data_IF_004531592916
#
_entry.id   IF_004531592916
#
_cell.length_a   1.000
_cell.length_b   1.000
_cell.length_c   1.000
_cell.angle_alpha   90.00
_cell.angle_beta   90.00
_cell.angle_gamma   90.00
#
_symmetry.space_group_name_H-M   'P 1'
#
loop_
_entity.id
_entity.type
_entity.pdbx_description
1 polymer ?
#
# COMPACT_ATOMS: atom_id res chain seq x y z
N UNK A 1 -33.72 6.45 13.37
CA UNK A 1 -33.19 5.82 12.21
C UNK A 1 -31.71 5.49 12.41
N UNK A 2 -30.59 5.11 13.34
CA UNK A 2 -29.52 4.92 12.86
C UNK A 2 -29.05 4.90 11.91
N UNK A 3 -28.43 5.80 11.19
CA UNK A 3 -27.57 5.52 9.85
C UNK A 3 -26.67 4.31 10.64
N UNK A 4 -26.32 3.44 9.66
CA UNK A 4 -25.63 2.13 9.99
C UNK A 4 -24.13 2.52 9.84
N UNK A 5 -23.07 1.99 10.07
CA UNK A 5 -21.88 2.88 9.81
C UNK A 5 -21.51 1.97 8.87
N UNK A 6 -21.11 3.05 7.69
CA UNK A 6 -20.51 3.09 6.19
C UNK A 6 -19.32 1.67 6.24
N UNK A 7 -19.57 1.10 4.90
CA UNK A 7 -18.23 -0.52 5.29
C UNK A 7 -16.87 0.43 5.39
N UNK A 8 -16.20 0.22 5.68
CA UNK A 8 -14.77 0.23 6.44
C UNK A 8 -13.95 -0.67 5.58
N UNK A 9 -12.93 0.12 4.98
CA UNK A 9 -11.37 -0.77 4.20
C UNK A 9 -10.36 -0.14 4.82
N UNK A 10 -9.34 -0.86 5.42
CA UNK A 10 -8.14 -0.27 5.90
C UNK A 10 -6.87 -0.87 4.90
N UNK A 11 -6.00 -0.07 4.63
CA UNK A 11 -4.62 -0.61 3.98
C UNK A 11 -3.61 -0.57 4.90
N UNK A 12 -2.38 -1.20 5.44
CA UNK A 12 -1.19 -1.16 6.25
C UNK A 12 0.60 -0.98 5.26
N UNK A 13 0.76 -0.09 5.23
CA UNK A 13 1.52 0.43 4.68
C UNK A 13 3.06 0.83 5.49
N UNK A 14 4.15 0.13 4.86
CA UNK A 14 5.63 0.47 5.52
C UNK A 14 5.60 2.25 5.59
N UNK A 15 5.59 2.65 4.47
CA UNK A 15 6.58 4.12 4.03
C UNK A 15 5.42 4.91 3.41
N UNK A 16 5.77 6.10 3.74
CA UNK A 16 5.22 7.21 2.36
C UNK A 16 5.39 7.01 1.22
N UNK A 17 4.52 6.50 0.50
CA UNK A 17 4.64 6.61 -1.15
C UNK A 17 4.07 5.22 -1.09
N UNK A 18 4.25 3.70 -0.48
CA UNK A 18 3.77 2.67 -1.38
C UNK A 18 2.45 2.78 -1.46
N UNK A 19 1.58 3.06 -0.27
CA UNK A 19 0.21 3.20 -0.48
C UNK A 19 -0.03 4.09 -1.72
N UNK A 20 0.57 5.09 -2.50
CA UNK A 20 0.39 5.53 -4.20
C UNK A 20 0.63 4.20 -5.52
N UNK A 21 1.41 3.29 -4.82
CA UNK A 21 2.08 1.79 -5.68
C UNK A 21 0.92 0.94 -5.54
N UNK A 22 0.59 0.66 -4.44
CA UNK A 22 -0.08 -0.72 -3.93
C UNK A 22 -1.15 -0.60 -3.58
N UNK A 23 -2.43 -0.32 -4.78
CA UNK A 23 -3.95 -0.15 -4.15
C UNK A 23 -4.09 0.95 -3.97
N UNK A 24 -3.92 1.95 -4.30
CA UNK A 24 -4.84 3.21 -4.77
C UNK A 24 -5.47 3.55 -5.62
N UNK A 25 -5.77 2.60 -7.13
CA UNK A 25 -7.13 2.86 -7.60
C UNK A 25 -8.38 2.02 -6.71
N UNK A 26 -7.71 0.80 -5.92
CA UNK A 26 -8.73 0.29 -5.34
C UNK A 26 -9.37 1.06 -4.13
N UNK A 27 -8.35 1.87 -3.24
CA UNK A 27 -9.02 2.59 -2.24
C UNK A 27 -9.96 3.31 -2.82
N UNK A 28 -9.44 4.71 -3.64
CA UNK A 28 -10.29 5.54 -4.74
C UNK A 28 -12.11 4.73 -4.79
N UNK A 29 -12.10 3.64 -5.44
CA UNK A 29 -12.97 2.82 -5.72
C UNK A 29 -13.94 2.86 -4.96
N UNK A 30 -13.42 2.63 -3.61
CA UNK A 30 -14.28 2.32 -2.70
C UNK A 30 -14.51 3.72 -2.09
N UNK A 31 -13.89 4.72 -1.90
CA UNK A 31 -14.01 5.84 -1.15
C UNK A 31 -15.18 6.07 -2.23
N UNK A 32 -14.96 6.30 -3.50
CA UNK A 32 -16.41 7.03 -4.29
C UNK A 32 -17.84 5.75 -4.14
N UNK A 33 -17.42 4.60 -3.70
CA UNK A 33 -18.67 3.85 -3.64
C UNK A 33 -19.09 4.61 -2.09
N UNK A 34 -18.77 5.01 -1.02
CA UNK A 34 -19.14 5.76 -0.19
C UNK A 34 -18.83 4.76 1.22
N UNK A 35 -17.61 3.41 0.98
CA UNK A 35 -16.96 3.41 2.31
C UNK A 35 -16.15 4.55 2.89
N UNK A 36 -15.83 4.08 4.16
CA UNK A 36 -14.83 4.79 4.73
C UNK A 36 -13.81 3.92 4.64
N UNK A 37 -12.89 4.80 4.06
CA UNK A 37 -11.04 4.27 3.72
C UNK A 37 -9.98 5.16 4.82
N UNK A 38 -8.81 3.88 5.32
CA UNK A 38 -8.41 4.02 6.37
C UNK A 38 -6.84 3.64 6.17
N UNK A 39 -6.14 4.35 5.97
CA UNK A 39 -4.19 4.59 5.55
C UNK A 39 -3.55 3.99 6.91
N UNK A 40 -2.77 3.21 7.54
CA UNK A 40 -1.75 3.06 8.41
C UNK A 40 -0.63 3.13 7.65
N UNK A 41 0.42 3.78 7.98
CA UNK A 41 1.83 4.21 7.55
C UNK A 41 2.17 3.54 9.15
N UNK A 42 3.34 3.09 9.02
CA UNK A 42 4.16 2.67 10.02
C UNK A 42 4.73 3.62 10.24
N UNK A 43 6.22 3.94 9.57
CA UNK A 43 7.01 4.98 9.58
C UNK A 43 7.41 6.38 9.07
N UNK A 44 8.18 7.20 9.08
CA UNK A 44 8.21 8.47 8.60
C UNK A 44 8.93 8.38 6.97
N UNK A 45 9.54 7.14 6.51
CA UNK A 45 10.84 7.24 5.51
C UNK A 45 11.73 7.86 5.96
N UNK A 46 12.44 8.04 7.05
CA UNK A 46 13.77 9.00 7.24
C UNK A 46 14.70 8.27 7.03
N UNK A 47 14.64 7.24 6.32
CA UNK A 47 16.20 6.48 5.63
C UNK A 47 16.06 6.44 4.48
N UNK A 48 15.07 6.84 3.45
CA UNK A 48 14.89 6.98 2.08
C UNK A 48 15.51 8.35 1.66
N UNK A 49 16.65 8.41 0.36
CA UNK A 49 17.31 9.05 -0.19
C UNK A 49 15.96 9.88 -1.20
N UNK A 50 16.82 10.96 -1.93
CA UNK A 50 15.78 11.60 -2.80
C UNK A 50 16.11 11.13 -4.39
N UNK A 51 15.10 10.32 -4.63
CA UNK A 51 15.37 9.71 -5.81
C UNK A 51 14.63 10.28 -6.90
N UNK A 52 14.25 11.50 -7.17
CA UNK A 52 14.09 12.51 -7.82
C UNK A 52 15.44 13.36 -8.39
N UNK A 53 15.68 12.91 -9.25
CA UNK A 53 17.22 13.68 -9.20
C UNK A 53 16.61 15.35 -10.25
N UNK A 54 15.52 15.48 -10.98
CA UNK A 54 15.28 16.98 -11.08
C UNK A 54 14.96 18.04 -9.56
N UNK A 55 14.81 18.00 -8.73
CA UNK A 55 14.76 18.57 -7.87
C UNK A 55 16.09 18.80 -7.28
N UNK A 56 17.37 18.13 -7.61
CA UNK A 56 18.21 18.62 -7.79
C UNK A 56 18.92 20.24 -8.87
N UNK A 57 17.92 20.07 -9.36
CA UNK A 57 18.59 20.85 -10.78
C UNK A 57 18.50 22.70 -10.32
N UNK A 58 18.82 23.48 -10.92
CA UNK A 58 19.12 24.81 -10.57
C UNK A 58 17.60 25.57 -10.54
N UNK A 59 17.24 26.09 -8.87
CA UNK A 59 16.36 26.21 -8.75
C UNK A 59 14.93 25.33 -8.09
N UNK A 60 15.14 24.05 -7.82
CA UNK A 60 14.86 23.36 -7.46
C UNK A 60 14.80 22.98 -5.72
N UNK A 61 14.34 22.76 -5.11
CA UNK A 61 14.35 22.28 -3.66
C UNK A 61 15.39 22.29 -3.09
N UNK A 62 16.29 21.06 -3.37
CA UNK A 62 17.27 20.09 -3.25
C UNK A 62 18.35 20.91 -4.13
N UNK A 63 18.33 22.10 -4.71
CA UNK A 63 19.73 22.49 -5.68
C UNK A 63 21.41 23.24 -4.33
N UNK A 64 22.34 22.24 -4.35
CA UNK A 64 23.06 22.81 -4.06
C UNK A 64 22.88 22.50 -2.24
N UNK A 65 22.29 21.51 -1.74
CA UNK A 65 22.44 21.37 -0.55
C UNK A 65 23.40 20.35 -0.51
N UNK A 66 24.30 20.26 0.52
CA UNK A 66 24.62 18.63 1.17
C UNK A 66 23.89 17.87 1.69
N UNK A 67 24.44 16.62 1.50
CA UNK A 67 23.57 15.13 1.91
C UNK A 67 23.29 15.43 3.62
N UNK A 68 23.47 15.90 4.58
CA UNK A 68 22.89 16.39 5.68
C UNK A 68 21.40 17.34 5.63
N UNK A 69 22.20 18.27 4.69
CA UNK A 69 20.34 19.27 4.13
C UNK A 69 20.10 18.68 3.53
N UNK A 70 19.89 17.65 2.89
CA UNK A 70 18.78 17.27 1.86
C UNK A 70 18.01 15.71 3.02
N UNK A 71 18.57 15.78 3.81
CA UNK A 71 18.03 14.88 4.71
C UNK A 71 16.82 15.43 5.27
N UNK A 72 17.36 16.65 6.34
CA UNK A 72 16.56 17.22 7.01
C UNK A 72 15.09 18.24 6.01
N UNK A 73 15.60 18.49 4.54
CA UNK A 73 14.25 18.68 3.76
C UNK A 73 13.54 17.76 3.58
N UNK A 74 13.82 16.62 2.88
CA UNK A 74 13.27 15.23 3.09
C UNK A 74 12.55 14.68 4.25
N UNK A 75 12.56 14.97 5.76
CA UNK A 75 11.62 14.88 6.72
C UNK A 75 10.92 15.97 6.67
N UNK A 76 11.08 17.36 6.29
CA UNK A 76 10.34 18.13 6.55
C UNK A 76 8.78 18.13 5.07
N UNK A 77 9.55 17.19 4.27
CA UNK A 77 8.92 17.35 2.90
C UNK A 77 8.05 16.04 2.46
N UNK A 78 8.56 14.80 3.27
CA UNK A 78 7.77 13.77 3.47
C UNK A 78 6.60 13.54 3.91
N UNK A 79 6.00 14.14 5.13
CA UNK A 79 4.85 13.93 5.51
C UNK A 79 3.75 14.53 4.78
N UNK A 80 4.56 16.12 3.80
CA UNK A 80 3.26 17.08 3.22
C UNK A 80 2.92 15.88 1.87
N UNK A 81 4.06 15.50 1.36
CA UNK A 81 3.65 14.24 -0.01
C UNK A 81 2.56 13.32 0.63
N UNK A 82 2.80 12.92 2.01
CA UNK A 82 2.11 11.71 2.53
C UNK A 82 0.74 12.42 2.42
N UNK A 83 0.38 13.93 2.72
CA UNK A 83 -1.24 14.20 3.14
C UNK A 83 -1.40 14.10 1.91
N UNK A 84 -1.16 14.99 0.97
CA UNK A 84 -1.52 15.36 -0.66
C UNK A 84 -1.82 13.74 -1.17
N UNK A 85 -0.79 12.76 -1.05
CA UNK A 85 -1.25 11.68 -1.95
C UNK A 85 -2.67 10.82 -1.15
N UNK A 86 -2.79 11.13 0.10
CA UNK A 86 -4.03 10.42 1.06
C UNK A 86 -5.05 11.40 0.37
N UNK A 87 -5.02 12.24 0.66
CA UNK A 87 -5.68 13.16 -0.23
C UNK A 87 -6.56 12.83 -1.69
N UNK A 88 -5.27 13.04 -2.42
CA UNK A 88 -5.76 12.37 -4.06
C UNK A 88 -6.59 11.20 -4.09
N UNK A 89 -5.62 10.19 -3.17
CA UNK A 89 -6.83 8.82 -3.29
C UNK A 89 -8.02 8.66 -2.44
N UNK A 90 -8.12 9.59 -1.59
CA UNK A 90 -9.77 9.60 -1.02
C UNK A 90 -9.94 9.25 0.45
N UNK A 91 -8.65 9.04 1.44
CA UNK A 91 -8.63 8.11 2.61
C UNK A 91 -9.28 9.24 3.62
N UNK A 92 -10.18 8.93 4.45
CA UNK A 92 -10.37 9.88 5.03
C UNK A 92 -9.70 9.79 6.37
N UNK A 93 -8.93 8.73 6.34
CA UNK A 93 -8.08 8.94 8.15
C UNK A 93 -6.41 8.33 7.13
N UNK A 94 -5.63 9.37 7.57
CA UNK A 94 -4.49 8.65 7.88
C UNK A 94 -4.31 8.48 9.58
N UNK A 95 -3.51 6.98 9.90
CA UNK A 95 -2.91 6.49 10.95
C UNK A 95 -1.69 6.77 10.74
N UNK A 96 -0.35 7.52 11.77
CA UNK A 96 1.28 7.18 11.41
C UNK A 96 1.04 6.63 13.02
N UNK A 97 1.97 5.34 13.03
CA UNK A 97 2.38 4.44 13.80
C UNK A 97 3.88 4.69 14.76
N UNK A 98 4.29 5.74 13.63
CA UNK A 98 5.67 7.05 14.78
C UNK A 98 6.70 5.63 15.00
N UNK A 99 6.55 4.44 13.97
CA UNK A 99 7.90 4.17 14.10
C UNK A 99 8.66 4.58 13.31
N UNK A 100 10.51 4.67 13.11
CA UNK A 100 11.27 5.00 12.67
C UNK A 100 11.61 4.04 11.21
N UNK A 101 11.36 4.52 10.47
CA UNK A 101 12.00 3.30 9.41
C UNK A 101 13.70 2.60 9.44
N UNK A 102 13.57 1.45 9.16
CA UNK A 102 14.74 0.76 9.52
C UNK A 102 15.48 0.96 8.19
N UNK A 103 14.85 1.76 7.04
CA UNK A 103 16.22 1.45 6.12
C UNK A 103 16.30 0.47 5.45
N UNK A 104 17.01 -0.13 4.18
CA UNK A 104 17.18 -1.11 3.34
C UNK A 104 17.88 -2.32 4.69
N UNK A 105 17.85 -3.76 3.71
CA UNK A 105 18.37 -4.58 4.68
C UNK A 105 19.65 -5.08 5.17
N UNK A 106 20.10 -4.82 5.92
CA UNK A 106 21.69 -5.39 6.12
C UNK A 106 22.22 -4.27 6.37
N UNK A 107 21.64 -3.19 6.36
CA UNK A 107 22.29 -1.65 6.46
C UNK A 107 22.56 -1.15 8.12
N UNK A 108 22.90 -0.16 8.85
CA UNK A 108 22.97 0.20 9.59
C UNK A 108 21.87 0.84 10.46
N UNK A 109 20.91 1.49 9.86
CA UNK A 109 19.78 1.63 10.52
C UNK A 109 19.02 0.55 11.16
N UNK A 110 18.43 -0.57 10.58
CA UNK A 110 18.74 -1.63 11.16
C UNK A 110 18.83 -2.48 12.31
N UNK A 111 20.12 -1.43 12.97
CA UNK A 111 20.51 -1.59 14.54
C UNK A 111 20.10 -0.55 15.13
N UNK A 112 19.29 0.22 14.72
CA UNK A 112 18.75 2.32 15.62
C UNK A 112 17.09 1.04 16.37
N UNK A 113 17.27 1.22 17.74
CA UNK A 113 16.51 0.76 18.70
C UNK A 113 14.70 1.56 18.33
N UNK A 114 14.80 1.99 18.09
CA UNK A 114 13.02 3.20 17.54
C UNK A 114 13.42 2.69 16.01
N UNK A 115 13.49 1.73 15.53
CA UNK A 115 13.22 1.63 13.98
C UNK A 115 12.40 0.54 13.91
N UNK A 116 11.14 0.17 13.01
CA UNK A 116 10.48 -0.53 13.20
C UNK A 116 10.64 -1.80 13.03
N UNK A 117 11.77 -2.36 12.46
CA UNK A 117 12.48 -3.81 12.34
C UNK A 117 12.67 -4.25 13.54
N UNK A 118 13.19 -3.60 14.80
CA UNK A 118 13.29 -3.76 16.12
C UNK A 118 12.55 -3.81 17.08
N UNK A 119 10.87 -2.92 16.91
CA UNK A 119 9.93 -3.21 17.58
C UNK A 119 9.74 -4.57 17.72
N UNK A 120 9.03 -5.19 18.92
CA UNK A 120 8.60 -6.65 19.12
C UNK A 120 7.48 -6.57 17.89
N UNK A 121 7.05 -8.11 17.36
CA UNK A 121 6.40 -8.26 16.98
C UNK A 121 5.18 -8.04 17.50
N UNK A 122 4.72 -8.45 19.03
CA UNK A 122 4.19 -8.35 19.95
C UNK A 122 3.08 -6.40 20.09
N UNK A 123 4.10 -5.89 20.06
CA UNK A 123 4.08 -4.21 20.21
C UNK A 123 3.61 -4.11 18.58
N UNK A 124 4.46 -3.83 17.67
CA UNK A 124 3.75 -3.80 16.53
C UNK A 124 2.51 -4.24 16.53
N UNK A 125 2.06 -5.56 16.73
CA UNK A 125 0.45 -5.68 16.74
C UNK A 125 -0.90 -5.44 17.49
N UNK A 126 0.05 -5.08 18.65
CA UNK A 126 -0.89 -4.49 19.52
C UNK A 126 -1.16 -3.04 19.31
N UNK A 127 -0.52 -2.18 18.20
CA UNK A 127 -0.65 -0.59 18.10
C UNK A 127 -1.64 -0.93 16.88
N UNK A 128 -1.33 -1.92 15.98
CA UNK A 128 -2.44 -2.03 15.27
C UNK A 128 -3.80 -2.50 15.59
N UNK A 129 -3.55 -3.82 16.52
CA UNK A 129 -5.33 -4.06 17.03
C UNK A 129 -5.55 -2.46 17.36
N UNK A 130 -5.49 -1.59 18.16
CA UNK A 130 -5.65 -0.44 18.94
C UNK A 130 -6.21 0.24 17.88
N UNK A 131 -5.64 0.21 16.49
CA UNK A 131 -6.43 0.92 15.34
C UNK A 131 -7.23 -0.08 14.68
N UNK A 132 -7.71 -1.44 14.62
CA UNK A 132 -8.39 -1.86 13.79
C UNK A 132 -9.50 -1.67 14.77
N UNK A 133 -9.48 -1.80 16.11
CA UNK A 133 -10.50 -1.57 16.90
C UNK A 133 -11.17 -0.32 16.87
N UNK A 134 -10.17 0.73 16.70
CA UNK A 134 -10.84 2.00 16.88
C UNK A 134 -11.95 2.51 15.56
N UNK A 135 -10.90 1.84 14.49
CA UNK A 135 -11.56 2.47 13.16
C UNK A 135 -12.39 0.69 12.58
N UNK A 136 -12.54 0.03 13.26
CA UNK A 136 -13.59 -0.70 12.83
C UNK A 136 -13.80 -1.48 11.35
N UNK A 137 -12.38 -1.81 10.77
CA UNK A 137 -12.81 -2.15 9.52
C UNK A 137 -12.82 -3.32 9.40
N UNK A 138 -14.06 -3.54 8.05
CA UNK A 138 -14.61 -5.09 7.35
C UNK A 138 -13.25 -5.90 6.66
N UNK A 139 -12.63 -5.17 5.98
CA UNK A 139 -11.46 -5.90 4.94
C UNK A 139 -10.32 -4.87 5.72
N UNK A 140 -9.26 -5.92 5.65
CA UNK A 140 -7.49 -5.40 5.54
C UNK A 140 -7.19 -5.52 4.55
N UNK A 141 -6.04 -4.54 4.18
CA UNK A 141 -5.42 -4.95 3.20
C UNK A 141 -4.02 -4.64 3.23
N UNK A 142 -2.77 -5.43 3.58
CA UNK A 142 -1.72 -5.89 3.45
C UNK A 142 -0.13 -5.89 2.49
N UNK A 143 0.66 -6.34 2.97
CA UNK A 143 1.73 -7.17 2.05
C UNK A 143 1.56 -8.52 1.92
N UNK A 144 2.30 -9.14 0.89
CA UNK A 144 2.04 -10.75 0.93
C UNK A 144 2.90 -11.19 1.15
N UNK A 145 3.12 -12.52 2.04
CA UNK A 145 3.92 -13.67 2.77
C UNK A 145 4.78 -13.65 1.83
N UNK A 146 5.11 -13.74 0.74
CA UNK A 146 6.06 -13.85 0.14
C UNK A 146 6.99 -12.41 -0.63
N UNK A 147 7.99 -11.98 0.47
CA UNK A 147 8.29 -10.49 0.22
C UNK A 147 9.80 -11.16 -0.65
N UNK A 148 10.02 -12.09 -1.06
CA UNK A 148 11.62 -12.34 -1.72
C UNK A 148 12.00 -11.34 -3.23
N UNK A 149 11.35 -11.32 -3.25
CA UNK A 149 11.50 -10.09 -4.96
C UNK A 149 11.55 -8.18 -4.40
N UNK A 150 11.49 -8.21 -3.12
CA UNK A 150 11.73 -7.32 -2.68
C UNK A 150 11.40 -7.18 -0.92
N UNK A 151 12.71 -7.59 -0.31
CA UNK A 151 12.62 -8.28 1.03
C UNK A 151 13.16 -6.79 2.00
N UNK A 152 12.56 -5.69 1.96
CA UNK A 152 12.62 -4.80 2.87
C UNK A 152 12.04 -5.01 4.34
N UNK A 153 13.01 -4.36 5.16
CA UNK A 153 12.48 -5.32 6.92
C UNK A 153 11.07 -4.92 7.01
N UNK A 154 10.87 -3.69 6.88
CA UNK A 154 9.69 -2.80 7.10
C UNK A 154 8.48 -3.66 6.56
N UNK A 155 8.92 -3.67 5.50
CA UNK A 155 7.64 -4.51 4.32
C UNK A 155 7.36 -5.79 5.23
N UNK A 156 8.42 -6.38 5.66
CA UNK A 156 8.47 -7.52 6.70
C UNK A 156 7.88 -7.72 7.77
N UNK A 157 7.92 -6.58 8.30
CA UNK A 157 7.43 -6.94 9.56
C UNK A 157 5.93 -6.26 9.60
N UNK A 158 5.07 -5.26 8.61
CA UNK A 158 4.10 -4.31 8.55
C UNK A 158 3.32 -5.75 8.04
N UNK A 159 3.51 -6.97 7.07
CA UNK A 159 2.97 -8.25 7.12
C UNK A 159 2.37 -9.18 8.07
N UNK A 160 3.81 -9.45 8.93
CA UNK A 160 3.49 -9.91 10.45
C UNK A 160 2.98 -9.31 11.27
N UNK A 161 3.06 -8.07 11.81
CA UNK A 161 2.38 -7.13 12.42
C UNK A 161 0.80 -7.15 11.60
N UNK A 162 0.61 -6.77 10.80
CA UNK A 162 -1.29 -6.89 10.06
C UNK A 162 -1.57 -8.39 10.42
N UNK A 163 -1.02 -9.66 10.34
CA UNK A 163 -1.52 -10.76 9.80
C UNK A 163 -2.07 -11.04 11.67
N UNK A 164 -0.90 -10.72 12.41
CA UNK A 164 -1.22 -11.06 14.02
C UNK A 164 -2.39 -10.19 14.43
N UNK A 165 -2.10 -8.88 14.04
CA UNK A 165 -3.43 -7.88 14.84
C UNK A 165 -4.74 -8.45 13.95
N UNK A 166 -4.68 -8.74 12.76
CA UNK A 166 -6.32 -9.38 12.32
C UNK A 166 -6.72 -10.91 12.96
N UNK A 167 -5.67 -11.67 13.58
CA UNK A 167 -6.55 -12.74 14.07
C UNK A 167 -6.49 -12.30 15.75
N UNK A 168 -6.26 -11.41 16.29
CA UNK A 168 -6.40 -11.04 17.90
C UNK A 168 -6.84 -9.94 17.68
N UNK A 169 -7.30 -9.26 16.48
CA UNK A 169 -8.38 -7.88 16.90
C UNK A 169 -9.82 -8.17 17.84
N UNK A 170 -10.34 -9.17 17.02
CA UNK A 170 -11.93 -9.88 17.91
C UNK A 170 -11.33 -10.39 18.87
N UNK A 171 -10.17 -10.76 19.52
CA UNK A 171 -9.99 -11.46 21.14
C UNK A 171 -9.95 -10.37 22.39
N UNK A 172 -11.26 -10.50 22.92
CA UNK A 172 -10.74 -9.43 24.52
C UNK A 172 -9.53 -9.86 25.21
N UNK A 173 -9.16 -10.96 25.39
CA UNK A 173 -8.06 -11.57 26.13
C UNK A 173 -6.68 -10.96 25.69
N UNK A 174 -6.78 -10.39 24.42
CA UNK A 174 -5.47 -9.98 23.71
C UNK A 174 -5.56 -8.38 23.72
N UNK A 175 -4.59 -7.92 24.36
CA UNK A 175 -4.58 -6.46 24.21
C UNK A 175 -5.89 -5.36 25.00
N UNK A 176 -6.06 -6.18 26.47
CA UNK A 176 -7.25 -5.65 26.70
C UNK A 176 -7.27 -4.07 27.13
N UNK A 177 -6.40 -3.57 27.14
CA UNK A 177 -6.22 -1.78 26.92
C UNK A 177 -6.61 -0.82 25.07
N UNK A 178 -6.23 -2.49 24.04
CA UNK A 178 -6.41 -1.54 22.71
C UNK A 178 -7.92 -1.37 22.56
N UNK A 179 -8.82 -0.91 23.52
CA UNK A 179 -10.37 -0.83 23.65
C UNK A 179 -11.27 -1.64 22.71
N UNK A 180 -12.42 -1.78 22.82
CA UNK A 180 -13.49 -2.76 22.36
C UNK A 180 -13.16 -3.91 21.48
N UNK A 181 -13.03 -4.62 21.50
CA UNK A 181 -12.71 -5.96 20.36
C UNK A 181 -13.70 -5.82 19.14
N UNK A 182 -13.14 -5.95 17.91
CA UNK A 182 -13.56 -6.16 16.27
C UNK A 182 -12.90 -7.05 15.71
N UNK A 183 -13.15 -8.07 15.31
CA UNK A 183 -12.71 -8.78 14.21
C UNK A 183 -12.89 -8.15 12.42
N UNK A 184 -11.97 -7.66 12.35
CA UNK A 184 -12.55 -7.70 10.56
C UNK A 184 -12.62 -9.02 10.13
N UNK A 185 -13.37 -9.07 8.87
CA UNK A 185 -13.83 -9.93 8.19
C UNK A 185 -13.00 -10.65 7.23
N UNK A 186 -12.01 -9.94 6.64
CA UNK A 186 -11.29 -10.10 5.30
C UNK A 186 -10.03 -9.62 5.31
N UNK A 187 -8.94 -10.32 5.34
CA UNK A 187 -7.57 -10.26 5.11
C UNK A 187 -7.16 -10.35 3.83
N UNK A 188 -6.96 -8.61 2.79
CA UNK A 188 -6.23 -9.32 1.72
C UNK A 188 -4.88 -9.45 1.38
N UNK A 189 -3.91 -9.85 0.63
CA UNK A 189 -2.93 -9.71 0.50
C UNK A 189 -2.51 -8.51 -1.23
N UNK A 190 -1.48 -7.61 -1.13
CA UNK A 190 -0.91 -7.26 -2.35
C UNK A 190 -0.15 -8.44 -3.20
N UNK A 191 -0.62 -8.46 -4.37
CA UNK A 191 0.29 -9.42 -5.35
C UNK A 191 0.76 -8.93 -6.46
N UNK A 192 1.97 -9.58 -6.63
CA UNK A 192 2.66 -9.37 -8.19
C UNK A 192 2.36 -9.89 -9.04
N UNK A 193 1.45 -9.16 -10.11
CA UNK A 193 1.12 -10.27 -11.22
C UNK A 193 1.85 -10.06 -12.34
N UNK A 194 2.00 -11.02 -13.02
CA UNK A 194 3.25 -11.19 -14.59
C UNK A 194 2.97 -10.95 -15.21
N UNK A 195 1.58 -11.07 -15.21
CA UNK A 195 0.21 -11.11 -16.44
C UNK A 195 0.43 -9.44 -16.66
N UNK A 196 0.14 -8.59 -15.18
CA UNK A 196 -0.06 -7.07 -15.82
C UNK A 196 1.80 -6.37 -16.35
N UNK A 197 2.65 -7.10 -15.35
CA UNK A 197 3.98 -6.33 -15.99
C UNK A 197 4.10 -6.77 -17.54
N UNK A 198 3.43 -7.72 -18.23
CA UNK A 198 3.84 -8.51 -19.43
C UNK A 198 2.93 -7.13 -20.38
N UNK A 199 2.01 -7.53 -19.83
CA UNK A 199 0.51 -6.31 -20.77
C UNK A 199 1.39 -5.03 -20.70
N UNK A 200 1.41 -4.49 -19.81
CA UNK A 200 2.22 -2.91 -19.78
C UNK A 200 3.67 -2.83 -20.76
N UNK A 201 4.61 -3.78 -20.39
CA UNK A 201 5.23 -4.51 -21.24
C UNK A 201 5.21 -4.57 -22.87
N UNK A 202 4.74 -4.92 -22.90
CA UNK A 202 4.55 -5.05 -24.35
C UNK A 202 3.45 -3.92 -25.38
N UNK A 203 2.99 -3.09 -24.35
CA UNK A 203 2.18 -2.11 -24.91
C UNK A 203 3.18 -0.63 -25.06
N UNK A 204 4.15 -1.00 -23.86
CA UNK A 204 5.38 0.36 -24.04
C UNK A 204 5.92 0.11 -25.28
N UNK A 205 6.44 -1.39 -25.47
CA UNK A 205 7.31 -1.51 -26.70
C UNK A 205 6.14 -1.44 -27.92
N UNK A 206 5.29 -1.47 -28.14
CA UNK A 206 4.22 -1.41 -28.90
C UNK A 206 3.79 0.30 -29.39
N UNK A 207 4.07 1.16 -28.16
CA UNK A 207 3.53 2.64 -28.20
C UNK A 207 4.34 3.53 -28.50
N UNK A 208 5.73 2.73 -27.75
CA UNK A 208 6.64 3.83 -27.48
C UNK A 208 8.50 3.18 -27.86
N UNK A 209 8.00 1.70 -28.28
CA UNK A 209 9.19 1.44 -29.39
C UNK A 209 10.35 0.94 -28.08
N UNK A 210 9.71 0.97 -27.34
CA UNK A 210 10.86 0.33 -25.43
C UNK A 210 10.07 0.04 -24.30
N UNK A 211 10.60 -0.45 -23.78
CA UNK A 211 10.14 -0.54 -22.33
C UNK A 211 11.45 -0.51 -21.24
N UNK A 212 11.04 -0.26 -20.09
CA UNK A 212 11.52 0.25 -18.91
C UNK A 212 11.88 -1.23 -18.44
N UNK A 213 11.08 -2.04 -18.26
CA UNK A 213 11.18 -3.25 -17.31
C UNK A 213 11.52 -4.37 -18.59
N UNK A 214 13.17 -4.40 -18.10
CA UNK A 214 14.23 -5.39 -18.42
C UNK A 214 14.10 -6.84 -17.99
N UNK A 215 14.77 -7.73 -19.07
CA UNK A 215 14.79 -9.31 -19.04
C UNK A 215 14.48 -10.11 -17.74
N UNK A 216 15.19 -9.10 -16.67
CA UNK A 216 15.14 -9.64 -15.23
C UNK A 216 13.81 -9.91 -14.49
N UNK A 217 13.33 -8.90 -14.71
CA UNK A 217 11.80 -8.48 -14.31
C UNK A 217 10.96 -9.32 -15.07
N UNK A 218 10.64 -9.54 -16.38
CA UNK A 218 10.36 -10.49 -17.07
C UNK A 218 10.46 -11.58 -16.86
N UNK A 219 11.68 -12.59 -16.15
CA UNK A 219 11.89 -13.84 -16.06
C UNK A 219 12.22 -13.73 -14.26
N UNK A 220 11.40 -12.92 -13.36
CA UNK A 220 10.66 -13.19 -11.93
C UNK A 220 9.02 -13.82 -12.70
N UNK A 221 9.68 -14.84 -11.40
CA UNK A 221 8.10 -15.42 -11.09
C UNK A 221 6.98 -15.02 -10.84
N UNK A 222 5.90 -15.12 -11.52
CA UNK A 222 4.78 -14.65 -11.24
C UNK A 222 4.39 -15.49 -9.73
N UNK A 223 2.78 -14.59 -9.46
CA UNK A 223 2.05 -15.04 -8.65
C UNK A 223 0.58 -15.01 -8.71
N UNK A 224 0.41 -14.77 -10.18
CA UNK A 224 -0.62 -15.01 -10.66
C UNK A 224 -1.76 -16.19 -10.37
N UNK A 225 -1.26 -17.21 -10.20
CA UNK A 225 -2.50 -18.59 -9.65
C UNK A 225 -2.56 -18.06 -8.87
N UNK A 226 -2.18 -17.45 -7.50
CA UNK A 226 -2.81 -16.83 -6.07
C UNK A 226 -3.80 -16.14 -6.01
N UNK A 227 -4.11 -15.49 -7.23
CA UNK A 227 -5.00 -14.38 -7.10
C UNK A 227 -6.41 -14.93 -6.93
N UNK A 228 -7.16 -14.44 -6.24
CA UNK A 228 -8.63 -14.71 -6.05
C UNK A 228 -9.44 -14.17 -5.64
N UNK A 229 -9.07 -12.40 -6.53
CA UNK A 229 -9.66 -11.23 -6.28
C UNK A 229 -9.09 -10.11 -7.45
N UNK A 230 -10.22 -10.09 -8.62
CA UNK A 230 -9.57 -9.12 -9.37
C UNK A 230 -10.65 -7.74 -9.56
N UNK A 231 -10.11 -6.48 -8.89
CA UNK A 231 -11.40 -5.31 -8.90
C UNK A 231 -10.83 -4.64 -10.37
N UNK A 232 -12.00 -4.25 -11.23
CA UNK A 232 -12.01 -3.05 -12.42
C UNK A 232 -11.74 -1.94 -11.62
N UNK A 233 -11.05 -1.64 -12.06
CA UNK A 233 -10.01 0.10 -11.39
C UNK A 233 -9.90 0.86 -12.31
N UNK A 234 -10.19 0.76 -13.79
CA UNK A 234 -9.89 1.59 -15.02
C UNK A 234 -10.47 2.95 -14.63
N UNK A 235 -11.52 3.30 -14.15
CA UNK A 235 -11.70 4.35 -13.74
C UNK A 235 -10.88 5.26 -12.58
N UNK A 236 -10.29 4.66 -12.00
CA UNK A 236 -9.75 5.05 -11.02
C UNK A 236 -8.36 4.51 -10.74
N UNK A 237 -7.58 5.14 -12.03
CA UNK A 237 -6.23 4.56 -12.26
C UNK A 237 -5.48 6.21 -11.87
N UNK A 238 -6.30 7.63 -12.03
CA UNK A 238 -5.60 8.93 -12.00
C UNK A 238 -5.07 8.90 -9.99
N UNK A 239 -6.01 7.83 -9.45
CA UNK A 239 -5.70 7.97 -7.73
C UNK A 239 -3.77 7.57 -7.56
N UNK A 240 -3.42 6.27 -8.35
CA UNK A 240 -2.01 5.75 -8.56
C UNK A 240 -1.63 7.15 -8.97
N UNK A 241 -1.69 7.94 -10.07
CA UNK A 241 -0.83 8.67 -11.08
C UNK A 241 -0.56 9.91 -10.54
N UNK A 242 -2.00 10.69 -9.96
CA UNK A 242 -1.96 11.59 -8.63
C UNK A 242 -0.89 11.03 -7.37
N UNK A 243 -1.89 10.26 -6.74
CA UNK A 243 -0.99 9.85 -5.78
C UNK A 243 1.04 10.05 -5.71
N UNK A 244 1.21 9.03 -7.03
CA UNK A 244 2.87 8.98 -7.34
C UNK A 244 3.32 10.48 -7.71
N UNK A 245 2.71 11.11 -8.03
CA UNK A 245 3.40 12.72 -8.49
C UNK A 245 3.46 13.41 -6.99
N UNK A 246 2.49 13.00 -6.19
CA UNK A 246 2.59 14.19 -4.79
C UNK A 246 3.71 13.44 -3.94
N UNK A 247 3.85 12.24 -3.94
CA UNK A 247 5.69 11.63 -3.87
C UNK A 247 6.76 12.17 -4.36
N UNK A 248 6.89 13.71 -4.76
CA UNK A 248 7.90 14.34 -5.59
C UNK A 248 9.13 13.75 -5.66
N UNK A 249 9.78 13.47 -3.92
CA UNK A 249 11.02 13.34 -3.50
C UNK A 249 11.12 11.82 -3.64
N UNK A 250 10.42 11.15 -4.48
CA UNK A 250 10.75 9.56 -4.47
C UNK A 250 10.65 8.92 -5.74
N UNK A 251 9.38 10.20 -6.06
CA UNK A 251 8.99 9.69 -7.63
C UNK A 251 9.58 10.59 -8.94
N UNK A 252 9.90 10.41 -9.93
CA UNK A 252 10.33 11.35 -10.88
C UNK A 252 9.17 11.24 -11.91
N UNK A 253 8.21 12.23 -12.34
CA UNK A 253 7.49 12.24 -12.93
C UNK A 253 7.95 11.77 -14.28
N UNK A 254 8.92 12.03 -15.05
CA UNK A 254 9.20 11.75 -16.30
C UNK A 254 9.64 10.40 -16.11
N UNK A 255 9.63 9.26 -14.88
CA UNK A 255 10.22 7.85 -14.71
C UNK A 255 8.88 7.26 -15.74
N UNK A 256 9.33 6.52 -16.93
CA UNK A 256 8.79 5.53 -18.03
C UNK A 256 8.21 3.94 -17.23
N UNK A 257 8.71 4.13 -15.97
CA UNK A 257 7.96 2.70 -15.20
C UNK A 257 6.97 2.86 -14.59
N UNK A 258 7.18 3.94 -13.78
CA UNK A 258 5.44 5.10 -13.56
C UNK A 258 4.84 5.11 -14.50
N UNK A 259 5.21 6.24 -15.46
CA UNK A 259 4.49 6.69 -16.36
C UNK A 259 4.18 6.67 -17.65
N UNK A 260 4.81 5.68 -18.09
CA UNK A 260 5.40 5.60 -19.68
C UNK A 260 3.92 5.01 -20.64
N UNK A 261 3.33 4.61 -19.50
CA UNK A 261 1.91 4.99 -20.36
C UNK A 261 0.90 5.78 -19.15
N UNK A 262 0.05 6.79 -20.03
CA UNK A 262 -0.87 7.41 -19.33
C UNK A 262 -1.72 6.68 -18.79
N UNK A 263 -3.27 6.68 -17.84
CA UNK A 263 -3.84 6.14 -17.34
C UNK A 263 -4.96 5.67 -18.12
N UNK A 264 -5.24 6.31 -19.36
CA UNK A 264 -6.22 5.44 -20.30
C UNK A 264 -5.69 4.98 -20.93
N UNK A 265 -4.27 4.80 -21.47
CA UNK A 265 -3.71 3.64 -22.03
C UNK A 265 -3.26 2.10 -21.34
N UNK A 266 -2.93 2.64 -19.79
CA UNK A 266 -3.34 1.56 -18.39
C UNK A 266 -4.55 1.12 -18.40
N UNK A 267 -5.39 1.61 -18.67
CA UNK A 267 -6.86 1.24 -18.48
C UNK A 267 -6.86 0.49 -20.05
N UNK A 268 -6.85 0.74 -20.77
CA UNK A 268 -7.04 -0.11 -22.22
C UNK A 268 -6.00 -1.49 -22.17
N UNK A 269 -4.95 -1.71 -21.16
CA UNK A 269 -4.14 -2.58 -21.09
C UNK A 269 -4.36 -3.66 -20.30
N UNK A 270 -4.64 -2.97 -18.68
CA UNK A 270 -5.16 -4.07 -17.82
C UNK A 270 -6.09 -3.51 -16.84
N UNK A 271 -7.32 -3.45 -16.79
CA UNK A 271 -8.08 -2.43 -16.17
C UNK A 271 -8.26 -2.93 -14.75
N UNK A 272 -7.29 -3.88 -14.08
CA UNK A 272 -7.48 -4.34 -13.12
C UNK A 272 -6.66 -4.71 -11.94
N UNK A 273 -6.92 -4.28 -10.58
CA UNK A 273 -5.77 -4.63 -9.68
C UNK A 273 -6.26 -5.77 -9.00
N UNK A 274 -4.89 -6.44 -8.61
CA UNK A 274 -5.23 -7.92 -8.25
C UNK A 274 -5.34 -8.13 -6.93
N UNK A 275 -5.91 -8.93 -6.08
CA UNK A 275 -5.35 -9.36 -4.83
C UNK A 275 -5.77 -10.73 -4.81
N UNK A 276 -4.98 -11.37 -2.89
CA UNK A 276 -5.03 -12.71 -2.55
C UNK A 276 -5.65 -12.32 -1.39
N UNK A 277 -7.02 -13.37 -1.55
CA UNK A 277 -7.84 -13.81 -0.21
C UNK A 277 -6.89 -14.56 0.44
N UNK A 278 -6.51 -13.72 1.84
CA UNK A 278 -5.74 -14.43 2.48
C UNK A 278 -6.41 -15.25 3.80
N UNK A 279 -6.94 -14.39 4.35
CA UNK A 279 -7.94 -15.11 5.29
C UNK A 279 -9.80 -14.45 5.11
N UNK A 280 -10.18 -15.05 5.42
CA UNK A 280 -11.93 -14.56 5.46
C UNK A 280 -12.83 -15.79 6.82
N UNK A 281 -13.82 -14.77 7.20
CA UNK A 281 -14.98 -15.30 8.05
C UNK A 281 -16.17 -15.57 7.47
N UNK A 282 -15.87 -15.25 5.99
CA UNK A 282 -17.52 -14.81 5.56
C UNK A 282 -17.49 -15.94 4.35
N UNK A 283 -16.22 -16.50 3.66
CA UNK A 283 -15.86 -17.49 2.95
C UNK A 283 -15.07 -17.06 1.57
N UNK A 284 -14.69 -18.53 0.97
CA UNK A 284 -13.62 -18.31 0.20
C UNK A 284 -14.14 -18.44 -1.02
N UNK A 285 -14.15 -17.65 -2.57
CA UNK A 285 -14.57 -17.89 -3.73
C UNK A 285 -14.13 -19.32 -4.29
N UNK A 286 -15.13 -19.78 -5.10
CA UNK A 286 -15.40 -21.05 -5.34
C UNK A 286 -13.87 -21.37 -6.32
N UNK A 287 -13.25 -22.53 -6.34
CA UNK A 287 -11.82 -23.00 -7.06
C UNK A 287 -12.12 -22.29 -9.04
N UNK A 288 -11.47 -21.30 -9.19
CA UNK A 288 -11.36 -20.94 -10.92
C UNK A 288 -12.39 -19.61 -10.99
N UNK A 289 -12.99 -18.85 -9.84
CA UNK A 289 -13.52 -17.91 -9.76
C UNK A 289 -13.04 -17.13 -8.58
N UNK A 290 -13.26 -15.67 -9.54
CA UNK A 290 -12.62 -14.44 -9.10
C UNK A 290 -13.54 -13.67 -8.07
N UNK A 291 -13.64 -12.66 -6.85
CA UNK A 291 -13.91 -11.88 -6.52
C UNK A 291 -13.89 -10.63 -7.33
N UNK A 292 -15.04 -9.52 -7.36
CA UNK A 292 -15.01 -8.42 -8.31
C UNK A 292 -15.01 -7.45 -7.24
N UNK A 293 -15.39 -8.08 -6.02
CA UNK A 293 -15.41 -6.90 -4.59
C UNK A 293 -15.02 -7.40 -3.44
N UNK A 294 -14.34 -6.60 -2.60
CA UNK A 294 -13.52 -7.33 -1.55
C UNK A 294 -15.01 -7.48 -0.54
N UNK A 295 -15.78 -7.20 -0.08
CA UNK A 295 -16.78 -6.94 -0.27
C UNK A 295 -17.91 -7.86 0.06
N UNK A 296 -17.50 -9.22 -0.56
CA UNK A 296 -18.04 -10.06 -1.27
C UNK A 296 -18.71 -11.05 0.32
N UNK A 297 -19.77 -11.33 0.50
CA UNK A 297 -20.18 -11.90 2.15
C UNK A 297 -20.12 -10.82 2.97
N UNK A 298 -19.60 -9.98 3.06
CA UNK A 298 -19.55 -8.37 3.77
C UNK A 298 -21.24 -7.70 3.92
N UNK A 299 -21.02 -7.49 2.48
CA UNK A 299 -22.36 -6.61 2.27
C UNK A 299 -23.29 -7.00 2.51
N UNK A 300 -23.80 -8.18 2.61
CA UNK A 300 -24.92 -8.83 2.80
C UNK A 300 -25.43 -9.10 4.48
N UNK A 301 -24.01 -8.81 5.36
CA UNK A 301 -24.44 -8.72 6.63
C UNK A 301 -24.24 -7.55 7.48
N UNK A 302 -24.03 -6.47 6.88
CA UNK A 302 -23.91 -4.84 7.57
C UNK A 302 -25.25 -4.27 6.84
N UNK A 303 -26.07 -4.78 5.68
CA UNK A 303 -27.09 -4.18 5.43
C UNK A 303 -28.34 -4.24 6.16
#
# INVERSE_FOLDING_TARGET
>A
MSQEAPLCILTVHAHPDDEASKGAPTMARYKAEGARTVLVCCTGGEEGDLQNPSLREPGGPFHGLSEQEEKVRLAELRPLELEESARIIGFDKVVRLDYRDSGMKDSAANEHPDCFHQATLDDAAGRLVAVLRRERPHVVLTYSDDQRGYPHPDHVRVHEASVLAFERAGEASWYPDAGEPWQPLKLYYTVWSKARLVAVHEELLRLRGKSPFEQAWLDRPGHDHRITTRLHIAEFLWARSGALRAHATQVDPNEAWWFGLDDDELAAVYPWEDWVLAQSHVGMPNEGEFEDDLFVGIRERVQ
#
